data_IF_407851416898
#
_entry.id   IF_407851416898
#
_cell.length_a   1.000
_cell.length_b   1.000
_cell.length_c   1.000
_cell.angle_alpha   90.00
_cell.angle_beta   90.00
_cell.angle_gamma   90.00
#
_symmetry.space_group_name_H-M   'P 1'
#
loop_
_entity.id
_entity.type
_entity.pdbx_description
1 polymer ?
#
# COMPACT_ATOMS: atom_id res chain seq x y z
N UNK A 1 -5.76 -14.90 -20.21
CA UNK A 1 -4.46 -15.57 -20.05
C UNK A 1 -4.06 -15.34 -18.63
N UNK A 2 -4.44 -16.26 -17.63
CA UNK A 2 -4.26 -16.13 -16.19
C UNK A 2 -3.84 -17.77 -16.48
N UNK A 3 -2.43 -18.00 -16.47
CA UNK A 3 -1.96 -19.02 -16.50
C UNK A 3 -0.68 -18.85 -15.45
N UNK A 4 0.02 -19.77 -14.69
CA UNK A 4 0.79 -19.71 -13.86
C UNK A 4 0.23 -19.30 -12.34
N UNK A 5 0.51 -20.15 -11.85
CA UNK A 5 0.24 -19.88 -9.89
C UNK A 5 1.51 -19.34 -9.59
N UNK A 6 1.83 -17.72 -10.27
CA UNK A 6 2.88 -17.27 -9.34
C UNK A 6 1.90 -16.51 -8.24
N UNK A 7 2.22 -16.85 -6.36
CA UNK A 7 2.48 -16.25 -5.67
C UNK A 7 2.65 -14.63 -5.81
N UNK A 8 1.99 -13.39 -6.12
CA UNK A 8 2.44 -12.11 -6.40
C UNK A 8 3.05 -11.77 -5.23
N UNK A 9 4.54 -11.86 -5.74
CA UNK A 9 5.35 -10.83 -4.87
C UNK A 9 4.59 -9.96 -3.90
N UNK A 10 4.91 -9.29 -3.18
CA UNK A 10 5.53 -7.81 -2.09
C UNK A 10 5.86 -6.58 -3.70
N UNK A 11 6.50 -6.54 -4.31
CA UNK A 11 7.02 -5.80 -5.71
C UNK A 11 5.59 -5.78 -6.34
N UNK A 12 5.21 -7.34 -6.67
CA UNK A 12 3.87 -7.17 -7.98
C UNK A 12 2.62 -6.51 -7.40
N UNK A 13 2.32 -6.85 -5.94
CA UNK A 13 1.53 -6.02 -5.06
C UNK A 13 1.61 -4.80 -4.89
N UNK A 14 2.58 -4.24 -4.56
CA UNK A 14 2.64 -3.02 -4.60
C UNK A 14 2.76 -1.92 -6.37
N UNK A 15 2.78 -3.13 -6.78
CA UNK A 15 2.77 -2.25 -8.35
C UNK A 15 1.63 -2.14 -8.81
N UNK A 16 1.10 -3.22 -8.55
CA UNK A 16 -0.69 -3.09 -8.86
C UNK A 16 -1.55 -2.15 -7.66
N UNK A 17 -0.91 -1.77 -6.19
CA UNK A 17 -1.77 -0.69 -5.95
C UNK A 17 -1.23 0.50 -6.15
N UNK A 18 -0.09 0.65 -6.38
CA UNK A 18 0.21 2.38 -7.12
C UNK A 18 -0.43 2.42 -8.31
N UNK A 19 -0.90 1.37 -9.52
CA UNK A 19 -1.72 1.50 -10.61
C UNK A 19 -2.97 2.18 -10.14
N UNK A 20 -3.81 1.15 -9.15
CA UNK A 20 -5.24 1.56 -8.27
C UNK A 20 -4.62 2.78 -7.67
N UNK A 21 -4.45 3.40 -7.18
CA UNK A 21 -3.84 5.00 -6.79
C UNK A 21 -3.54 5.62 -7.90
N UNK A 22 -3.18 5.65 -8.78
CA UNK A 22 -3.17 6.85 -10.11
C UNK A 22 -4.56 6.22 -10.86
N UNK A 23 -5.02 5.18 -10.65
CA UNK A 23 -6.97 5.32 -11.02
C UNK A 23 -7.38 5.48 -9.91
N UNK A 24 -7.24 6.00 -8.95
CA UNK A 24 -8.00 6.50 -7.75
C UNK A 24 -9.01 5.80 -7.15
N UNK A 25 -8.82 4.00 -7.47
CA UNK A 25 -9.43 3.34 -7.79
C UNK A 25 -9.78 2.49 -6.12
N UNK A 26 -10.26 3.03 -5.15
CA UNK A 26 -10.09 2.30 -3.53
C UNK A 26 -10.71 1.37 -3.55
N UNK A 27 -11.46 0.83 -4.32
CA UNK A 27 -12.64 -0.49 -4.48
C UNK A 27 -11.69 -1.28 -4.28
N UNK A 28 -10.52 -1.28 -5.71
CA UNK A 28 -9.81 -2.36 -5.90
C UNK A 28 -8.45 -2.94 -4.60
N UNK A 29 -8.31 -1.10 -4.62
CA UNK A 29 -6.98 -0.99 -3.13
C UNK A 29 -7.24 -1.85 -2.34
N UNK A 30 -8.55 -1.98 -1.23
CA UNK A 30 -9.12 -2.44 -0.29
C UNK A 30 -9.33 -3.98 -0.42
N UNK A 31 -9.81 -4.08 -1.92
CA UNK A 31 -9.97 -5.90 -2.35
C UNK A 31 -8.49 -6.72 -2.20
N UNK A 32 -7.49 -5.71 -2.61
CA UNK A 32 -6.11 -6.33 -2.36
C UNK A 32 -5.57 -5.99 -1.08
N UNK A 33 -5.85 -5.18 -0.16
CA UNK A 33 -5.31 -4.53 1.03
C UNK A 33 -6.18 -6.14 1.95
N UNK A 34 -7.30 -6.15 1.54
CA UNK A 34 -8.24 -7.59 2.59
C UNK A 34 -7.11 -8.76 2.30
N UNK A 35 -6.50 -9.07 1.31
CA UNK A 35 -6.16 -10.28 0.70
C UNK A 35 -4.27 -9.84 1.73
N UNK A 36 -3.79 -9.04 1.58
CA UNK A 36 -3.03 -8.80 2.01
C UNK A 36 -2.35 -8.83 3.79
N UNK A 37 -3.60 -8.41 4.12
CA UNK A 37 -4.18 -8.39 5.95
C UNK A 37 -3.84 -9.90 5.92
N UNK A 38 -4.61 -10.71 5.29
CA UNK A 38 -4.64 -12.48 5.52
C UNK A 38 -3.58 -13.12 5.37
N UNK A 39 -2.68 -12.29 4.47
CA UNK A 39 -1.28 -13.21 4.08
C UNK A 39 -0.34 -12.32 5.08
N UNK A 40 -0.41 -13.16 6.21
CA UNK A 40 0.73 -12.99 7.60
C UNK A 40 2.48 -12.27 6.78
N UNK A 41 2.83 -13.10 5.73
CA UNK A 41 3.79 -12.66 4.94
C UNK A 41 4.42 -11.46 4.57
N UNK A 42 3.34 -10.79 4.14
CA UNK A 42 2.90 -8.96 3.89
C UNK A 42 2.74 -7.97 5.12
N UNK A 43 2.68 -8.49 6.29
CA UNK A 43 2.42 -7.93 7.68
C UNK A 43 3.31 -6.70 7.62
N UNK A 44 4.54 -7.28 7.32
CA UNK A 44 5.95 -6.25 7.69
C UNK A 44 6.40 -5.54 6.40
N UNK A 45 5.61 -5.63 5.50
CA UNK A 45 6.27 -5.37 4.44
C UNK A 45 5.98 -3.80 4.10
N UNK A 46 7.27 -2.86 3.52
CA UNK A 46 7.15 -1.50 4.19
C UNK A 46 7.04 -0.97 2.70
N UNK A 47 7.20 -1.87 1.52
CA UNK A 47 7.02 -1.77 -0.06
C UNK A 47 5.76 -1.25 0.02
N UNK A 48 4.92 -2.61 0.45
CA UNK A 48 3.23 -2.64 0.27
C UNK A 48 2.66 -1.58 1.24
N UNK A 49 2.81 -1.56 2.03
CA UNK A 49 2.52 -0.26 3.69
C UNK A 49 2.34 0.88 2.83
N UNK A 50 3.64 1.37 2.06
CA UNK A 50 3.88 2.66 1.58
C UNK A 50 2.95 2.97 0.38
N UNK A 51 2.67 1.62 -0.47
CA UNK A 51 1.99 1.79 -1.50
C UNK A 51 0.49 2.17 -1.11
N UNK A 52 -0.15 1.30 -0.27
CA UNK A 52 -1.27 1.34 0.28
C UNK A 52 -1.73 2.88 0.98
N UNK A 53 -0.73 3.44 1.75
CA UNK A 53 -0.95 4.69 1.69
C UNK A 53 -0.63 5.79 0.65
N UNK A 54 0.39 6.08 0.17
CA UNK A 54 0.08 6.34 -1.60
C UNK A 54 -1.40 6.80 -1.99
N UNK A 55 -1.72 5.02 -2.46
CA UNK A 55 -3.18 5.23 -2.96
C UNK A 55 -4.30 5.69 -1.58
N UNK A 56 -4.39 5.33 -0.64
CA UNK A 56 -5.46 6.61 0.00
C UNK A 56 -5.11 7.90 0.49
N UNK A 57 -3.94 8.37 0.20
CA UNK A 57 -3.79 9.96 -0.21
C UNK A 57 -4.41 10.40 -1.37
N UNK A 58 -4.26 9.86 -2.81
CA UNK A 58 -4.23 9.38 -3.67
C UNK A 58 -5.74 9.86 -4.13
N UNK A 59 -6.53 8.95 -3.08
CA UNK A 59 -7.97 8.91 -3.45
C UNK A 59 -8.62 10.04 -2.29
N UNK A 60 -8.26 11.08 -1.72
CA UNK A 60 -8.41 12.09 -0.74
C UNK A 60 -9.10 10.89 0.55
N UNK A 61 -8.17 10.24 0.95
CA UNK A 61 -8.81 9.65 2.34
C UNK A 61 -7.56 9.61 3.52
N UNK A 62 -7.21 10.40 3.33
CA UNK A 62 -5.95 10.69 3.96
C UNK A 62 -6.12 10.37 5.80
N UNK A 63 -7.30 10.22 6.54
CA UNK A 63 -7.27 10.09 7.69
C UNK A 63 -6.92 8.22 7.83
N UNK A 64 -7.58 7.85 6.70
CA UNK A 64 -7.18 6.75 6.43
C UNK A 64 -5.71 5.77 6.46
N UNK A 65 -5.00 6.81 5.45
CA UNK A 65 -3.72 6.65 5.00
C UNK A 65 -2.69 6.97 6.36
N UNK A 66 -3.37 8.05 7.11
CA UNK A 66 -2.74 8.34 8.88
C UNK A 66 -2.89 6.88 9.64
N UNK A 67 -4.00 6.50 9.78
CA UNK A 67 -4.53 5.37 10.58
C UNK A 67 -3.57 3.94 10.24
N UNK A 68 -3.59 3.73 8.96
CA UNK A 68 -2.74 2.66 8.14
C UNK A 68 -1.63 2.91 8.20
N UNK A 69 -0.88 3.88 7.99
CA UNK A 69 0.53 3.88 8.56
C UNK A 69 0.88 4.30 9.73
N UNK A 70 -0.16 4.34 11.18
CA UNK A 70 0.42 4.19 12.47
C UNK A 70 0.18 2.78 13.16
N UNK A 71 -0.64 2.00 12.33
CA UNK A 71 -1.24 0.57 12.78
C UNK A 71 -0.24 -0.51 12.23
N UNK A 72 0.65 -0.03 11.34
CA UNK A 72 1.38 -1.06 10.68
C UNK A 72 2.88 -0.86 11.13
N UNK A 73 2.94 0.31 11.97
CA UNK A 73 4.33 0.66 12.06
C UNK A 73 5.16 0.56 13.77
N UNK A 74 5.98 -0.26 14.25
CA UNK A 74 6.50 -0.15 14.84
C UNK A 74 8.17 0.94 14.72
N UNK A 75 7.94 2.17 16.21
CA UNK A 75 8.24 3.22 16.03
C UNK A 75 9.74 3.62 15.23
N UNK A 76 10.50 3.14 14.29
CA UNK A 76 12.20 3.33 13.70
C UNK A 76 11.17 3.09 11.92
N UNK A 77 10.15 2.80 11.85
CA UNK A 77 9.95 3.07 9.92
C UNK A 77 9.44 4.33 9.33
N UNK A 78 8.65 5.06 10.37
CA UNK A 78 7.93 6.53 10.47
C UNK A 78 8.65 7.47 9.39
N UNK A 79 10.18 7.66 9.89
CA UNK A 79 10.60 8.59 8.68
C UNK A 79 10.62 8.13 7.27
N UNK A 80 10.37 6.89 6.42
CA UNK A 80 10.87 6.95 5.63
C UNK A 80 9.67 6.62 4.94
N UNK A 81 8.15 6.18 5.49
CA UNK A 81 7.06 6.25 4.75
C UNK A 81 6.39 8.41 4.73
N UNK A 82 7.18 9.03 5.59
CA UNK A 82 6.65 10.70 6.00
C UNK A 82 8.10 10.89 4.29
N UNK A 83 9.25 10.69 4.54
CA UNK A 83 9.85 11.11 3.03
C UNK A 83 9.07 10.88 1.68
N UNK A 84 8.74 9.68 1.83
CA UNK A 84 7.97 8.78 0.23
C UNK A 84 6.97 9.59 -0.14
N UNK A 85 6.07 10.34 1.07
CA UNK A 85 4.82 11.30 0.93
C UNK A 85 5.52 12.88 0.50
N UNK A 86 6.47 12.85 1.16
CA UNK A 86 6.95 14.22 0.84
C UNK A 86 7.92 14.57 -0.44
N UNK A 87 8.12 13.51 -1.41
CA UNK A 87 8.91 13.46 -2.67
C UNK A 87 7.41 13.88 -3.63
N UNK A 88 6.28 13.37 -3.60
CA UNK A 88 5.25 13.09 -4.46
C UNK A 88 4.74 14.26 -4.61
N UNK A 89 5.02 15.65 -4.02
CA UNK A 89 4.15 16.96 -4.36
C UNK A 89 5.46 17.75 -5.01
N UNK A 90 4.82 17.82 -6.47
CA UNK A 90 5.34 18.69 -7.12
C UNK A 90 4.26 18.53 -8.22
#
# INVERSE_FOLDING_TARGET
MMDFGVIPDEVTLASVVSACATLSSIKEGLQIQSRVIKFDKFRDDLVLSNAFVDMYAKCGRIKEARFYAFFGCSFEHQFAIAISLLRRGS
#
